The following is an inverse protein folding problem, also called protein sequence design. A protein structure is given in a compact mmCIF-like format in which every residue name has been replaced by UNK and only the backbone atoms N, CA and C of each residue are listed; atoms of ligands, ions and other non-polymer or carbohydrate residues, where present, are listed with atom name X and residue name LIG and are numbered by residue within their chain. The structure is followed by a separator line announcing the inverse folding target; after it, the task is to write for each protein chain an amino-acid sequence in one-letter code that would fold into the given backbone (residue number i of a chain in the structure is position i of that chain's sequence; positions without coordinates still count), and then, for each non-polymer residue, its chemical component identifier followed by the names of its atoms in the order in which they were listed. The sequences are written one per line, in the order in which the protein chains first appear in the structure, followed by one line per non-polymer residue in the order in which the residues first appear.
data_IF_273703943683
#
_entry.id   IF_273703943683
#
_cell.length_a   1.000
_cell.length_b   1.000
_cell.length_c   1.000
_cell.angle_alpha   90.00
_cell.angle_beta   90.00
_cell.angle_gamma   90.00
#
_symmetry.space_group_name_H-M   'P 1'
#
loop_
_entity.id
_entity.type
_entity.pdbx_description
1 polymer ?
#
# COMPACT_ATOMS: atom_id res chain seq x y z
N UNK A 1 15.19 16.44 22.80
CA UNK A 1 16.17 15.86 21.70
C UNK A 1 16.34 17.38 20.68
N UNK A 2 17.17 17.90 19.82
CA UNK A 2 17.19 18.46 18.84
C UNK A 2 17.16 18.13 17.77
N UNK A 3 16.77 18.53 16.37
CA UNK A 3 16.30 18.16 15.46
C UNK A 3 17.73 17.57 14.88
N UNK A 4 18.96 17.84 15.15
CA UNK A 4 20.03 17.46 14.90
C UNK A 4 20.57 16.05 15.81
N UNK A 5 20.09 16.52 16.83
CA UNK A 5 20.35 14.90 17.60
C UNK A 5 19.86 13.84 17.20
N UNK A 6 18.63 13.92 16.19
CA UNK A 6 17.35 13.07 15.86
C UNK A 6 18.07 12.76 14.34
N UNK A 7 18.29 13.52 13.72
CA UNK A 7 18.61 13.26 12.06
C UNK A 7 19.99 12.20 12.52
N UNK A 8 21.17 12.87 13.37
CA UNK A 8 21.87 11.56 13.59
C UNK A 8 21.90 10.63 14.44
N UNK A 9 20.79 10.44 15.08
CA UNK A 9 19.87 9.38 15.58
C UNK A 9 19.35 8.27 14.46
N UNK A 10 18.58 9.03 13.31
CA UNK A 10 18.19 7.56 12.30
C UNK A 10 19.06 7.32 11.96
N UNK A 11 20.66 8.23 11.48
CA UNK A 11 21.32 7.43 10.70
C UNK A 11 22.37 6.83 11.48
N UNK A 12 21.96 6.34 12.56
CA UNK A 12 23.55 6.10 13.12
C UNK A 12 22.22 4.64 14.45
N UNK A 13 21.29 4.61 14.89
CA UNK A 13 20.13 3.93 15.58
C UNK A 13 19.02 3.62 15.02
N UNK A 14 18.60 4.17 13.97
CA UNK A 14 17.61 3.58 13.20
C UNK A 14 16.10 4.72 13.82
N UNK A 15 16.39 5.46 14.72
CA UNK A 15 15.82 5.83 15.14
C UNK A 15 14.81 5.69 16.54
N UNK A 16 15.79 4.68 16.87
CA UNK A 16 15.84 3.70 18.63
C UNK A 16 16.68 4.84 19.46
N UNK A 17 15.70 4.87 20.76
CA UNK A 17 16.77 5.43 22.26
C UNK A 17 15.91 4.28 23.07
N UNK A 18 16.69 4.15 24.25
CA UNK A 18 16.27 3.10 25.40
C UNK A 18 14.76 3.85 25.94
N UNK A 19 14.16 2.99 26.53
CA UNK A 19 12.71 3.21 26.93
C UNK A 19 13.15 3.32 28.64
N UNK A 20 12.94 4.36 29.13
CA UNK A 20 12.96 5.18 30.46
C UNK A 20 13.00 4.35 31.58
N UNK A 21 11.83 3.17 31.54
CA UNK A 21 10.70 2.27 32.21
C UNK A 21 10.99 0.77 32.18
N UNK A 22 11.34 0.49 31.17
CA UNK A 22 11.66 -0.92 31.12
C UNK A 22 13.16 -0.74 30.02
N UNK A 23 14.45 -1.20 29.89
CA UNK A 23 15.63 -1.34 29.49
C UNK A 23 15.10 -1.34 27.95
N UNK A 24 14.00 -1.69 27.34
CA UNK A 24 13.75 -1.93 25.88
C UNK A 24 13.89 -0.75 25.20
N UNK A 25 14.90 -0.95 24.08
CA UNK A 25 14.42 -0.20 22.86
C UNK A 25 13.14 0.50 22.04
N UNK A 26 13.15 1.53 22.70
CA UNK A 26 11.68 2.21 21.93
C UNK A 26 12.13 3.06 20.61
N UNK A 27 11.66 2.69 19.62
CA UNK A 27 11.61 3.72 18.38
C UNK A 27 11.32 5.36 18.82
N UNK A 28 11.21 6.40 18.48
CA UNK A 28 11.10 7.71 18.38
C UNK A 28 11.28 8.66 17.14
N UNK A 29 9.98 9.30 16.28
CA UNK A 29 10.45 9.64 15.24
C UNK A 29 8.70 9.45 14.57
N UNK A 30 9.01 10.28 12.95
CA UNK A 30 8.00 10.13 12.08
C UNK A 30 7.50 8.03 11.58
N UNK A 31 8.49 7.45 12.00
CA UNK A 31 8.31 6.44 11.70
C UNK A 31 7.93 5.58 13.43
N UNK A 32 7.44 5.86 14.35
CA UNK A 32 7.17 5.32 15.01
C UNK A 32 5.33 5.78 14.86
N UNK A 33 4.72 4.45 14.28
CA UNK A 33 3.33 4.32 14.07
C UNK A 33 2.89 3.65 15.38
N UNK A 34 1.69 4.83 15.35
CA UNK A 34 0.94 3.12 16.60
C UNK A 34 -0.45 2.80 15.15
N UNK A 35 -1.34 2.10 15.74
CA UNK A 35 -2.37 1.77 14.64
C UNK A 35 -3.33 3.02 14.84
N UNK A 36 -3.84 2.86 13.68
CA UNK A 36 -4.76 4.21 13.06
C UNK A 36 -5.91 4.66 13.91
N UNK A 37 -6.31 2.85 14.27
CA UNK A 37 -7.33 2.75 14.68
C UNK A 37 -7.47 1.10 15.58
N UNK A 38 -7.86 1.63 17.02
CA UNK A 38 -7.74 -0.11 17.75
C UNK A 38 -8.83 -0.59 17.30
N UNK A 39 -9.95 -0.30 16.95
CA UNK A 39 -11.09 -0.95 16.74
C UNK A 39 -11.37 -1.77 15.66
N UNK A 40 -10.02 -1.54 14.62
CA UNK A 40 -10.63 -1.74 13.18
C UNK A 40 -10.61 -3.16 13.00
N UNK A 41 -11.90 -3.60 12.13
CA UNK A 41 -12.39 -4.58 12.08
C UNK A 41 -11.50 -5.86 11.22
N UNK A 42 -10.35 -5.27 10.52
CA UNK A 42 -9.61 -5.94 10.10
C UNK A 42 -8.51 -7.12 11.19
N UNK A 43 -8.21 -6.18 12.58
CA UNK A 43 -7.85 -6.71 13.49
C UNK A 43 -8.12 -8.29 13.86
N UNK A 44 -9.46 -9.12 13.15
CA UNK A 44 -10.38 -10.19 13.32
C UNK A 44 -9.48 -10.86 12.24
N UNK A 45 -9.30 -12.01 12.32
CA UNK A 45 -8.81 -12.98 11.34
C UNK A 45 -9.66 -13.38 10.40
N UNK A 46 -11.33 -13.60 11.06
CA UNK A 46 -12.55 -14.09 10.41
C UNK A 46 -12.90 -12.30 9.47
N UNK A 47 -12.69 -11.70 9.69
CA UNK A 47 -13.16 -10.66 8.91
C UNK A 47 -11.98 -10.32 7.82
N UNK A 48 -10.85 -10.00 8.43
CA UNK A 48 -10.05 -10.00 7.15
C UNK A 48 -9.54 -11.05 6.18
N UNK A 49 -10.07 -12.56 6.34
CA UNK A 49 -9.78 -13.39 5.60
C UNK A 49 -11.33 -13.36 4.51
N UNK A 50 -12.48 -12.41 4.83
CA UNK A 50 -13.82 -12.65 3.65
C UNK A 50 -13.48 -10.91 3.29
N UNK A 51 -12.91 -10.26 3.55
CA UNK A 51 -12.42 -8.50 3.06
C UNK A 51 -11.52 -8.83 1.83
N UNK A 52 -12.19 -7.27 0.80
CA UNK A 52 -11.43 -7.40 -0.17
C UNK A 52 -10.36 -6.55 -0.05
N UNK A 53 -8.68 -7.07 -0.94
CA UNK A 53 -7.55 -5.97 -0.51
C UNK A 53 -7.60 -5.71 -2.16
N UNK A 54 -6.73 -4.81 -1.97
CA UNK A 54 -6.00 -3.88 -2.92
C UNK A 54 -4.74 -3.82 -2.93
N UNK A 55 -4.01 -3.34 -4.61
CA UNK A 55 -2.61 -3.34 -4.69
C UNK A 55 -2.58 -2.26 -6.30
N UNK A 56 -1.87 -1.52 -5.58
CA UNK A 56 -1.48 -0.55 -7.31
C UNK A 56 -0.07 -0.93 -7.40
N UNK A 57 0.17 -1.10 -8.87
CA UNK A 57 1.59 -1.54 -9.36
C UNK A 57 1.34 -0.90 -10.65
N UNK A 58 2.45 -1.25 -11.39
CA UNK A 58 2.89 -0.64 -12.60
C UNK A 58 2.77 -1.74 -13.77
N UNK A 59 2.95 -3.01 -13.15
CA UNK A 59 2.12 -3.72 -13.83
C UNK A 59 0.80 -4.72 -13.90
N UNK A 60 0.32 -4.21 -15.62
CA UNK A 60 -1.50 -4.85 -15.67
C UNK A 60 -1.37 -5.94 -15.49
N UNK A 61 -0.85 -6.84 -15.39
CA UNK A 61 -0.72 -8.77 -15.17
C UNK A 61 -0.60 -8.98 -13.62
N UNK A 62 -0.23 -8.27 -12.79
CA UNK A 62 -0.03 -8.61 -11.25
C UNK A 62 -0.54 -9.52 -10.87
N UNK A 63 -0.07 -10.48 -9.96
CA UNK A 63 1.42 -10.15 -10.03
C UNK A 63 1.76 -11.60 -11.04
N UNK A 64 2.68 -11.13 -11.62
CA UNK A 64 3.11 -11.71 -12.50
C UNK A 64 4.02 -12.86 -12.83
N UNK A 65 3.94 -13.83 -13.73
CA UNK A 65 4.82 -14.85 -13.53
C UNK A 65 6.47 -14.60 -13.55
N UNK A 66 7.03 -13.38 -13.63
CA UNK A 66 8.29 -12.70 -13.69
C UNK A 66 8.79 -12.70 -11.63
N UNK A 67 7.86 -12.21 -11.34
CA UNK A 67 8.04 -12.18 -9.84
C UNK A 67 8.15 -13.56 -9.59
N UNK A 68 7.54 -14.73 -9.60
CA UNK A 68 8.16 -16.35 -9.26
C UNK A 68 9.21 -16.79 -10.30
N UNK A 69 9.96 -15.83 -10.93
CA UNK A 69 11.51 -16.34 -11.38
C UNK A 69 12.98 -15.94 -10.68
N UNK A 70 12.97 -15.12 -9.96
CA UNK A 70 14.08 -14.52 -9.62
C UNK A 70 14.22 -13.60 -7.95
N UNK A 71 12.54 -13.80 -7.62
CA UNK A 71 12.05 -13.12 -6.25
C UNK A 71 10.77 -13.56 -6.13
N UNK A 72 11.08 -15.06 -6.26
CA UNK A 72 10.19 -16.17 -6.18
C UNK A 72 9.87 -16.56 -4.67
N UNK A 73 10.65 -15.71 -3.67
CA UNK A 73 10.63 -16.14 -1.79
C UNK A 73 9.99 -14.73 -1.44
N UNK A 74 9.21 -13.90 -2.18
CA UNK A 74 8.78 -12.46 -1.55
C UNK A 74 6.87 -12.84 -0.74
N UNK A 75 6.65 -13.04 -0.22
CA UNK A 75 5.19 -12.61 0.09
C UNK A 75 4.29 -11.48 -0.90
N UNK A 76 3.30 -11.35 -1.36
CA UNK A 76 2.32 -10.42 -1.69
C UNK A 76 1.86 -9.66 -0.56
N UNK A 77 2.31 -8.36 -0.98
CA UNK A 77 1.72 -7.41 0.09
C UNK A 77 0.43 -6.56 -0.45
N UNK A 78 -0.67 -6.55 0.07
CA UNK A 78 -1.99 -6.19 -0.42
C UNK A 78 -2.78 -5.05 1.05
N UNK A 79 -3.26 -4.33 0.58
CA UNK A 79 -3.48 -2.88 1.75
C UNK A 79 -5.48 -3.02 1.73
N UNK A 80 -5.52 -2.02 2.29
CA UNK A 80 -7.05 -2.03 1.94
C UNK A 80 -6.80 -0.46 0.81
N UNK A 81 -7.67 -0.40 0.10
CA UNK A 81 -8.41 0.73 -1.26
C UNK A 81 -7.63 2.00 -0.79
N UNK A 82 -7.12 2.53 0.64
CA UNK A 82 -6.52 3.64 0.82
C UNK A 82 -4.80 3.37 1.26
N UNK A 83 -4.39 2.45 1.34
CA UNK A 83 -3.37 1.88 1.43
C UNK A 83 -2.25 2.27 0.43
N UNK A 84 -3.51 1.45 -0.59
CA UNK A 84 -2.97 0.88 -1.83
C UNK A 84 -2.56 2.30 -2.80
N UNK A 85 -3.66 3.17 -2.63
CA UNK A 85 -3.31 4.64 -3.56
C UNK A 85 -2.42 5.44 -2.62
N UNK A 86 -2.28 4.95 -1.34
CA UNK A 86 -0.94 5.71 -1.05
C UNK A 86 0.03 5.27 -1.25
N UNK A 87 0.52 3.93 -1.31
CA UNK A 87 1.54 3.38 -1.87
C UNK A 87 1.75 4.01 -3.24
N UNK A 88 0.59 4.11 -4.13
CA UNK A 88 1.22 4.62 -5.44
C UNK A 88 1.39 5.99 -5.30
N UNK A 89 0.61 6.72 -4.56
CA UNK A 89 0.97 8.36 -4.64
C UNK A 89 2.35 8.41 -3.93
N UNK A 90 3.00 7.72 -3.31
CA UNK A 90 4.25 7.54 -2.21
C UNK A 90 5.43 7.23 -3.87
N UNK A 91 5.17 6.01 -4.31
CA UNK A 91 6.03 5.52 -5.52
C UNK A 91 6.36 6.65 -6.44
N UNK A 92 5.08 7.28 -7.39
CA UNK A 92 4.99 8.59 -7.68
C UNK A 92 6.02 9.54 -7.48
N UNK A 93 6.19 10.16 -5.60
CA UNK A 93 7.23 11.38 -5.35
C UNK A 93 8.49 10.85 -5.20
N UNK A 94 8.50 8.81 -4.87
CA UNK A 94 9.96 8.95 -4.36
C UNK A 94 10.82 8.09 -4.85
N UNK A 95 10.11 7.21 -5.93
CA UNK A 95 10.78 5.98 -6.76
C UNK A 95 10.74 6.27 -7.84
N UNK A 96 10.45 7.39 -8.69
CA UNK A 96 10.63 7.73 -9.64
C UNK A 96 9.21 7.32 -11.23
N UNK A 97 7.96 6.89 -10.22
CA UNK A 97 7.32 6.16 -11.27
C UNK A 97 6.29 7.56 -11.60
N UNK A 98 6.52 8.43 -11.50
CA UNK A 98 5.55 9.90 -11.70
C UNK A 98 4.92 9.70 -13.08
N UNK A 99 5.98 8.95 -13.86
CA UNK A 99 5.48 9.15 -15.52
C UNK A 99 5.14 8.03 -15.90
N UNK A 100 5.02 6.51 -15.46
CA UNK A 100 4.06 5.13 -15.15
C UNK A 100 3.19 4.91 -15.15
N UNK A 101 2.59 4.27 -15.87
CA UNK A 101 1.19 3.69 -16.09
C UNK A 101 0.71 2.82 -14.66
N UNK A 102 0.03 3.21 -13.50
CA UNK A 102 -0.38 2.40 -12.76
C UNK A 102 -1.37 1.63 -12.98
N UNK A 103 -2.04 0.14 -12.52
CA UNK A 103 -2.59 -0.33 -12.31
C UNK A 103 -3.46 -0.68 -10.39
N UNK A 104 -4.59 -0.57 -10.41
CA UNK A 104 -5.63 -0.88 -9.31
C UNK A 104 -5.92 -2.31 -9.41
N UNK A 105 -5.46 -3.03 -8.21
CA UNK A 105 -5.92 -4.73 -8.11
C UNK A 105 -6.63 -4.62 -7.21
N UNK A 106 -8.04 -5.63 -7.62
CA UNK A 106 -8.78 -5.88 -6.16
C UNK A 106 -8.55 -7.48 -6.17
N UNK A 107 -8.41 -7.79 -5.45
CA UNK A 107 -7.74 -8.90 -5.06
C UNK A 107 -8.94 -9.67 -3.76
N UNK A 108 -9.34 -10.74 -4.46
CA UNK A 108 -10.32 -11.51 -3.18
C UNK A 108 -9.36 -12.47 -2.79
N UNK A 109 -9.79 -12.79 -1.85
CA UNK A 109 -8.98 -14.34 -1.09
C UNK A 109 -10.07 -15.36 -0.93
N UNK A 110 -9.60 -16.68 -0.51
CA UNK A 110 -10.08 -17.66 -0.69
C UNK A 110 -9.03 -18.53 0.63
N UNK A 111 -9.51 -17.37 1.86
CA UNK A 111 -8.45 -18.16 3.62
C UNK A 111 -9.86 -18.10 4.60
N UNK A 112 -9.53 -19.17 5.27
CA UNK A 112 -10.26 -19.28 6.43
C UNK A 112 -9.18 -18.46 7.45
N UNK A 113 -10.24 -18.25 8.44
CA UNK A 113 -9.34 -17.47 9.84
C UNK A 113 -7.87 -18.29 10.42
N UNK A 114 -8.19 -19.46 10.51
CA UNK A 114 -6.54 -19.98 10.78
C UNK A 114 -5.86 -19.86 9.57
N UNK A 115 -5.95 -19.50 8.59
CA UNK A 115 -4.79 -19.13 7.79
C UNK A 115 -4.03 -18.30 7.58
N UNK A 116 -4.88 -17.08 8.64
CA UNK A 116 -3.95 -16.37 8.99
C UNK A 116 -3.12 -16.13 10.37
N UNK A 117 -2.09 -15.83 10.64
CA UNK A 117 -1.45 -15.48 11.88
C UNK A 117 -2.53 -14.60 12.99
N UNK A 118 -2.27 -15.04 13.98
CA UNK A 118 -2.99 -14.61 15.16
C UNK A 118 -2.81 -13.05 15.54
N UNK A 119 -3.13 -11.86 15.51
CA UNK A 119 -2.88 -11.08 15.88
C UNK A 119 -2.17 -10.22 14.38
N UNK A 120 -1.61 -9.10 14.97
CA UNK A 120 -0.82 -8.95 13.66
C UNK A 120 0.93 -8.52 13.82
N UNK A 121 1.82 -8.34 13.28
CA UNK A 121 3.02 -7.62 13.18
C UNK A 121 3.37 -6.27 13.16
N UNK A 122 3.90 -6.09 14.12
CA UNK A 122 4.23 -4.53 14.34
C UNK A 122 5.95 -4.26 13.83
N UNK A 123 5.25 -3.26 12.33
CA UNK A 123 6.55 -3.13 11.97
C UNK A 123 7.53 -1.89 12.64
N UNK A 124 6.97 -1.43 13.27
CA UNK A 124 7.85 -0.38 14.09
C UNK A 124 9.31 -1.51 14.68
N UNK A 125 9.33 -2.84 14.66
CA UNK A 125 9.80 -3.51 15.52
C UNK A 125 10.60 -4.42 14.99
N UNK A 126 9.53 -5.44 13.42
CA UNK A 126 10.05 -6.49 12.67
C UNK A 126 10.00 -5.72 11.47
N UNK A 127 10.65 -5.68 10.41
CA UNK A 127 9.80 -5.09 8.83
C UNK A 127 9.35 -6.15 8.11
N UNK A 128 8.26 -6.33 8.38
CA UNK A 128 7.11 -7.58 8.22
C UNK A 128 6.43 -6.82 6.64
N UNK A 129 7.10 -5.79 5.70
CA UNK A 129 7.12 -5.96 4.45
C UNK A 129 8.12 -6.46 3.83
N UNK A 130 8.85 -6.96 4.46
CA UNK A 130 9.75 -7.73 3.37
C UNK A 130 9.82 -9.84 3.67
N UNK A 131 8.37 -9.46 4.74
CA UNK A 131 8.21 -11.32 4.70
C UNK A 131 7.82 -11.79 3.89
N UNK A 132 8.95 -13.16 3.43
CA UNK A 132 8.52 -14.12 2.55
C UNK A 132 7.97 -15.10 2.41
N UNK A 133 7.51 -16.24 1.32
CA UNK A 133 6.72 -17.24 1.33
C UNK A 133 7.42 -18.36 2.69
N UNK A 134 8.74 -18.51 2.56
CA UNK A 134 9.30 -19.06 3.31
C UNK A 134 9.00 -18.75 4.77
N UNK A 135 8.76 -17.08 5.21
CA UNK A 135 8.34 -17.14 6.73
C UNK A 135 7.29 -17.28 7.00
N UNK A 136 5.99 -17.64 5.61
CA UNK A 136 4.43 -17.68 6.12
C UNK A 136 4.65 -19.73 5.87
N UNK A 137 5.80 -19.91 5.32
CA UNK A 137 5.33 -21.48 5.67
C UNK A 137 6.11 -22.01 6.95
N UNK A 138 6.97 -21.04 7.43
CA UNK A 138 7.65 -21.72 8.56
C UNK A 138 6.42 -21.27 9.76
N UNK A 139 5.74 -20.29 9.67
CA UNK A 139 4.09 -20.20 10.60
C UNK A 139 3.34 -20.64 10.11
N UNK A 140 3.23 -22.27 9.42
CA UNK A 140 2.23 -22.51 8.82
C UNK A 140 0.72 -21.65 8.27
N UNK A 141 1.06 -20.72 8.14
CA UNK A 141 0.13 -19.51 7.87
C UNK A 141 -0.13 -19.23 6.24
N UNK A 142 -0.94 -18.92 5.89
CA UNK A 142 -1.67 -18.54 4.03
C UNK A 142 -1.15 -16.58 4.02
N UNK A 143 -1.18 -16.27 5.28
CA UNK A 143 -1.11 -14.81 5.27
C UNK A 143 -0.61 -14.51 6.69
N UNK A 144 -0.22 -13.22 6.79
CA UNK A 144 0.19 -11.97 8.41
C UNK A 144 -0.38 -10.65 7.72
N UNK A 145 -0.87 -10.52 9.09
CA UNK A 145 -1.32 -9.20 9.40
C UNK A 145 0.32 -8.08 9.44
N UNK A 146 -0.33 -6.94 9.11
CA UNK A 146 1.25 -5.93 9.20
C UNK A 146 0.43 -4.66 9.68
N UNK A 147 1.20 -3.66 10.59
CA UNK A 147 1.02 -2.80 10.90
C UNK A 147 1.71 -2.26 9.88
N UNK A 148 1.08 -1.27 8.75
CA UNK A 148 2.76 -0.43 7.94
C UNK A 148 3.13 0.75 7.99
N UNK A 149 4.08 1.02 8.64
CA UNK A 149 4.87 1.76 8.88
C UNK A 149 5.25 2.70 7.90
N UNK A 150 5.65 2.41 6.69
CA UNK A 150 6.39 2.98 5.78
C UNK A 150 5.31 3.23 4.52
N UNK A 151 4.30 2.53 4.01
CA UNK A 151 3.26 3.12 2.85
C UNK A 151 2.51 3.27 3.06
N UNK A 152 1.84 3.27 4.12
CA UNK A 152 0.60 3.62 5.16
C UNK A 152 0.75 3.75 6.57
N UNK A 153 1.03 4.89 7.11
CA UNK A 153 1.20 4.88 8.70
C UNK A 153 -0.07 4.59 9.17
N UNK A 154 0.00 3.71 10.41
CA UNK A 154 -0.61 3.11 11.04
C UNK A 154 -1.99 2.21 10.48
N UNK A 155 -2.08 2.09 8.93
CA UNK A 155 -2.66 1.16 8.21
C UNK A 155 -2.37 -0.33 8.46
N UNK A 156 -3.51 -1.26 8.26
CA UNK A 156 -3.26 -2.70 8.38
C UNK A 156 -3.36 -3.15 7.03
N UNK A 157 -2.39 -3.98 6.72
CA UNK A 157 -1.58 -4.57 5.72
C UNK A 157 -1.93 -6.00 6.07
N UNK A 158 -1.46 -6.88 4.83
CA UNK A 158 -1.39 -8.20 4.83
C UNK A 158 -0.42 -8.63 3.70
N UNK A 159 0.59 -9.47 4.06
CA UNK A 159 1.82 -10.43 3.52
C UNK A 159 0.93 -11.40 2.64
N UNK A 160 0.58 -12.33 2.01
CA UNK A 160 0.02 -13.09 1.56
C UNK A 160 0.88 -14.32 0.91
N UNK A 161 0.81 -15.01 0.55
CA UNK A 161 1.05 -16.25 -0.33
C UNK A 161 -0.21 -16.16 -1.50
N UNK A 162 0.73 -16.33 -3.31
CA UNK A 162 -0.26 -16.11 -3.71
C UNK A 162 -0.87 -17.37 -4.02
N UNK A 163 -0.91 -18.36 -3.01
CA UNK A 163 -1.77 -19.56 -3.45
C UNK A 163 -3.33 -19.23 -2.23
N UNK A 164 -3.49 -18.30 -1.77
CA UNK A 164 -4.90 -17.92 -1.52
C UNK A 164 -5.20 -16.82 -1.65
N UNK A 165 -5.05 -16.33 -2.84
CA UNK A 165 -5.75 -15.65 -4.37
C UNK A 165 -7.24 -16.23 -4.92
N UNK A 166 -8.33 -15.79 -4.65
CA UNK A 166 -9.48 -16.42 -5.57
C UNK A 166 -9.33 -16.07 -6.73
N UNK A 167 -9.15 -14.43 -7.18
CA UNK A 167 -9.26 -13.76 -7.89
C UNK A 167 -8.96 -12.61 -7.79
N UNK A 168 -8.27 -11.70 -8.99
CA UNK A 168 -7.83 -10.47 -9.25
C UNK A 168 -8.67 -9.57 -10.26
N UNK A 169 -8.97 -8.36 -10.01
CA UNK A 169 -10.05 -7.73 -10.95
C UNK A 169 -9.10 -6.59 -11.37
N UNK A 170 -8.53 -5.81 -12.32
CA UNK A 170 -7.52 -4.83 -12.43
C UNK A 170 -8.48 -3.91 -13.53
N UNK A 171 -7.79 -2.80 -13.00
CA UNK A 171 -8.62 -1.52 -14.03
C UNK A 171 -7.04 -0.48 -14.10
N UNK A 172 -7.00 -0.05 -15.43
CA UNK A 172 -5.48 1.50 -15.58
C UNK A 172 -6.02 2.33 -14.80
N UNK A 173 -5.10 2.97 -13.95
CA UNK A 173 -5.51 4.35 -13.21
C UNK A 173 -4.54 5.21 -13.81
N UNK A 174 -4.72 6.92 -14.11
CA UNK A 174 -6.21 7.31 -12.95
C UNK A 174 -7.43 6.93 -14.04
N UNK A 175 -8.79 6.58 -13.07
CA UNK A 175 -9.89 6.70 -14.37
C UNK A 175 -10.98 7.46 -13.89
N UNK A 176 -11.60 7.73 -15.34
CA UNK A 176 -12.61 8.99 -15.28
C UNK A 176 -13.59 8.53 -14.28
N UNK A 177 -13.61 9.68 -12.83
CA UNK A 177 -14.16 10.25 -11.98
C UNK A 177 -15.81 10.73 -12.34
N UNK A 178 -16.02 11.09 -13.74
CA UNK A 178 -16.53 11.99 -14.42
C UNK A 178 -16.36 13.68 -13.77
N UNK A 179 -17.27 14.54 -14.38
CA UNK A 179 -17.33 15.59 -13.91
C UNK A 179 -17.75 16.17 -12.71
N UNK A 180 -16.71 16.71 -11.96
CA UNK A 180 -16.81 17.43 -10.79
C UNK A 180 -17.14 19.49 -11.57
N UNK A 181 -17.79 19.41 -10.02
CA UNK A 181 -17.94 21.00 -10.23
C UNK A 181 -17.05 21.60 -10.33
N UNK A 182 -17.08 22.46 -11.39
CA UNK A 182 -15.78 23.32 -11.57
C UNK A 182 -14.90 23.97 -10.28
N UNK A 183 -14.01 23.82 -9.94
CA UNK A 183 -13.04 24.11 -9.03
C UNK A 183 -12.50 25.22 -10.00
N UNK A 184 -13.07 26.39 -9.79
CA UNK A 184 -12.20 27.85 -10.65
C UNK A 184 -10.67 27.53 -10.41
N UNK A 185 -10.34 26.73 -11.81
CA UNK A 185 -8.96 26.67 -11.93
C UNK A 185 -8.08 27.58 -11.88
N UNK A 186 -7.07 27.75 -10.63
CA UNK A 186 -6.51 28.77 -10.73
C UNK A 186 -5.59 29.89 -11.63
N UNK A 187 -5.55 30.23 -11.83
CA UNK A 187 -4.98 31.20 -12.92
C UNK A 187 -3.52 30.92 -12.61
N UNK A 188 -3.34 29.91 -13.69
CA UNK A 188 -2.00 29.63 -13.87
C UNK A 188 -1.09 30.53 -14.28
N UNK A 189 -0.95 31.66 -13.39
CA UNK A 189 0.31 33.10 -13.23
C UNK A 189 2.02 31.80 -14.30
N UNK A 190 2.17 32.68 -15.05
CA UNK A 190 3.45 32.13 -16.12
C UNK A 190 4.75 32.39 -14.37
N UNK A 191 4.54 32.16 -13.48
CA UNK A 191 5.35 32.80 -12.10
C UNK A 191 5.65 31.71 -11.28
N UNK A 192 4.45 30.39 -11.06
CA UNK A 192 4.57 29.87 -9.89
C UNK A 192 5.83 28.76 -10.22
N UNK A 193 6.43 28.42 -8.98
CA UNK A 193 7.48 27.53 -9.03
C UNK A 193 6.42 26.11 -8.88
N UNK A 194 6.70 24.92 -8.86
CA UNK A 194 6.10 23.97 -9.42
C UNK A 194 5.50 23.27 -7.88
N UNK A 195 6.83 23.34 -7.09
CA UNK A 195 6.38 23.15 -5.85
C UNK A 195 4.92 24.36 -5.26
N UNK A 196 4.75 25.14 -5.51
CA UNK A 196 3.66 26.15 -4.99
C UNK A 196 2.80 25.39 -6.07
N UNK A 197 2.97 25.51 -7.35
CA UNK A 197 1.69 24.64 -8.15
C UNK A 197 1.19 23.44 -7.28
N UNK A 198 2.22 22.37 -7.28
CA UNK A 198 1.45 21.01 -6.82
C UNK A 198 1.02 21.04 -5.45
N UNK A 199 1.37 22.25 -4.48
CA UNK A 199 0.42 22.50 -3.35
C UNK A 199 -0.82 23.30 -3.40
N UNK A 200 -0.99 24.21 -4.57
CA UNK A 200 -2.31 24.74 -4.81
C UNK A 200 -3.52 23.89 -5.37
N UNK A 201 -2.66 23.17 -6.54
CA UNK A 201 -3.77 21.54 -6.88
C UNK A 201 -4.62 20.55 -5.70
N UNK A 202 -3.28 20.62 -4.39
CA UNK A 202 -3.68 19.83 -3.46
C UNK A 202 -4.69 20.05 -2.78
N UNK A 203 -4.62 21.37 -2.41
CA UNK A 203 -5.42 22.26 -1.65
C UNK A 203 -6.99 22.61 -2.49
N UNK A 204 -7.10 22.81 -3.65
CA UNK A 204 -7.94 22.65 -4.69
C UNK A 204 -8.55 21.56 -4.36
N UNK A 205 -7.72 20.24 -5.41
CA UNK A 205 -8.49 18.97 -4.87
C UNK A 205 -9.12 18.27 -3.82
N UNK A 206 -8.33 18.59 -3.37
CA UNK A 206 -8.15 17.26 -1.72
C UNK A 206 -9.06 18.07 -0.69
N UNK A 207 -9.52 17.29 -0.17
CA UNK A 207 -10.29 17.76 1.44
C UNK A 207 -9.06 18.20 2.47
N UNK A 208 -9.41 19.10 2.82
CA UNK A 208 -8.81 19.41 4.31
C UNK A 208 -8.79 18.10 5.38
N UNK A 209 -9.94 17.24 5.19
CA UNK A 209 -9.97 16.04 5.89
C UNK A 209 -8.84 15.19 5.43
N UNK A 210 -8.10 14.76 4.24
CA UNK A 210 -7.09 14.39 4.27
C UNK A 210 -5.91 13.72 4.92
N UNK A 211 -5.58 12.96 5.47
CA UNK A 211 -4.26 12.80 6.14
C UNK A 211 -2.94 13.56 5.37
N UNK A 212 -2.18 14.44 6.02
CA UNK A 212 -1.49 15.42 5.60
C UNK A 212 -0.14 14.26 4.88
N UNK A 213 0.48 13.55 5.33
CA UNK A 213 1.12 12.88 4.45
C UNK A 213 0.52 12.15 3.43
N UNK A 214 -0.79 12.14 2.97
CA UNK A 214 -1.45 11.39 1.62
C UNK A 214 -1.54 12.98 0.59
N UNK A 215 -1.82 13.93 1.31
CA UNK A 215 -1.50 15.55 0.92
C UNK A 215 -0.33 15.55 0.51
N UNK A 216 0.38 15.42 0.75
CA UNK A 216 2.08 15.81 0.90
C UNK A 216 2.87 14.66 -0.05
N UNK A 217 2.36 13.52 -0.34
CA UNK A 217 2.75 12.20 -1.51
C UNK A 217 1.74 13.08 -2.68
N UNK A 218 0.85 13.17 -2.50
CA UNK A 218 0.18 13.83 -3.94
C UNK A 218 0.65 15.26 -4.32
N UNK A 219 0.84 16.39 -3.53
CA UNK A 219 1.51 17.12 -3.84
C UNK A 219 2.56 16.90 -4.64
N UNK A 220 4.01 15.96 -3.99
CA UNK A 220 5.24 15.56 -4.79
C UNK A 220 5.14 14.92 -6.02
N UNK A 221 3.85 14.27 -6.21
CA UNK A 221 3.63 13.60 -7.32
C UNK A 221 2.92 14.35 -8.82
N UNK A 222 2.60 15.33 -8.32
CA UNK A 222 1.86 16.30 -9.19
C UNK A 222 3.52 17.45 -9.12
N UNK A 223 3.92 18.00 -8.40
CA UNK A 223 5.67 18.40 -8.59
C UNK A 223 6.64 17.28 -9.68
N UNK A 224 6.56 16.24 -9.29
CA UNK A 224 7.13 15.32 -10.15
C UNK A 224 6.74 15.22 -11.69
N UNK A 225 5.30 15.32 -11.83
CA UNK A 225 4.52 15.39 -12.91
C UNK A 225 5.13 16.36 -13.63
N UNK A 226 4.79 17.71 -12.96
CA UNK A 226 5.00 19.07 -13.99
C UNK A 226 6.61 18.91 -13.91
N UNK A 227 7.80 18.66 -13.53
CA UNK A 227 9.04 18.82 -13.95
C UNK A 227 9.39 18.10 -14.99
N UNK A 228 8.28 16.60 -15.29
CA UNK A 228 8.21 16.08 -16.60
C UNK A 228 7.99 17.66 -17.70
N UNK A 229 8.95 18.00 -18.31
CA UNK A 229 8.40 18.80 -19.76
C UNK A 229 7.40 18.79 -20.93
N UNK A 230 7.22 17.47 -20.90
CA UNK A 230 6.41 17.02 -22.31
C UNK A 230 4.73 16.75 -22.13
N UNK A 231 4.54 17.64 -20.48
CA UNK A 231 3.56 17.66 -20.08
C UNK A 231 2.74 19.32 -20.30
N UNK A 232 1.76 19.07 -20.75
CA UNK A 232 0.87 20.47 -21.11
C UNK A 232 0.23 20.85 -20.08
N UNK A 233 -0.01 22.27 -19.49
CA UNK A 233 -0.78 22.52 -18.26
C UNK A 233 -2.18 21.98 -18.09
N UNK A 234 -3.16 21.32 -19.76
CA UNK A 234 -4.10 21.22 -19.97
C UNK A 234 -4.28 19.57 -19.54
N UNK A 235 -3.08 18.80 -19.47
CA UNK A 235 -2.83 17.00 -19.48
C UNK A 235 -2.46 17.14 -18.00
N UNK A 236 -1.97 17.79 -17.33
CA UNK A 236 -1.35 18.19 -15.94
C UNK A 236 -2.93 18.17 -14.46
N UNK A 237 -3.73 19.35 -15.52
CA UNK A 237 -5.30 19.80 -14.94
C UNK A 237 -5.83 18.73 -15.02
N UNK A 238 -6.13 17.75 -15.64
CA UNK A 238 -6.78 16.23 -15.87
C UNK A 238 -6.31 15.32 -15.28
N UNK A 239 -4.81 15.10 -15.02
CA UNK A 239 -3.94 14.42 -14.25
C UNK A 239 -4.12 14.49 -12.74
N UNK A 240 -4.47 15.87 -12.35
CA UNK A 240 -4.75 16.29 -10.80
C UNK A 240 -6.31 15.64 -10.83
N UNK A 241 -7.15 16.14 -11.64
CA UNK A 241 -8.03 15.98 -11.19
C UNK A 241 -8.61 14.29 -11.05
N UNK A 242 -8.15 13.23 -12.02
CA UNK A 242 -8.31 12.24 -12.08
C UNK A 242 -7.43 11.52 -10.72
N UNK A 243 -6.17 11.56 -10.49
CA UNK A 243 -5.39 11.58 -9.54
C UNK A 243 -6.58 11.65 -7.81
N UNK A 244 -6.83 13.05 -7.54
CA UNK A 244 -7.69 13.50 -6.74
C UNK A 244 -9.13 12.53 -6.35
N UNK A 245 -9.70 11.85 -7.52
CA UNK A 245 -10.44 11.30 -7.80
C UNK A 245 -10.57 10.25 -6.81
N UNK A 246 -9.73 9.93 -7.05
CA UNK A 246 -9.12 8.50 -6.30
C UNK A 246 -8.95 8.43 -4.77
N UNK A 247 -8.77 9.42 -4.07
CA UNK A 247 -9.42 9.71 -2.91
C UNK A 247 -10.45 10.80 -2.18
N UNK A 248 -11.02 10.41 -3.50
CA UNK A 248 -12.45 11.65 -2.78
C UNK A 248 -13.84 11.01 -3.88
N UNK A 249 -13.75 10.51 -4.52
CA UNK A 249 -14.38 9.54 -5.26
C UNK A 249 -14.54 8.00 -5.14
N UNK A 250 -13.76 7.53 -3.85
CA UNK A 250 -13.65 5.92 -3.82
C UNK A 250 -14.07 5.22 -4.16
N UNK A 251 -15.80 5.05 -4.03
CA UNK A 251 -16.49 4.42 -4.48
C UNK A 251 -16.64 4.03 -5.92
N UNK A 252 -16.59 4.89 -6.70
CA UNK A 252 -16.76 5.25 -8.17
C UNK A 252 -15.17 4.34 -8.87
N UNK A 253 -14.47 4.24 -8.09
CA UNK A 253 -13.16 3.65 -8.62
C UNK A 253 -13.24 2.31 -7.98
N UNK A 254 -13.38 1.85 -6.71
CA UNK A 254 -14.22 0.31 -6.47
C UNK A 254 -15.53 -0.27 -7.23
N UNK A 255 -16.11 0.64 -7.52
CA UNK A 255 -17.20 -0.31 -8.80
C UNK A 255 -16.42 -0.08 -9.82
N UNK A 256 -15.72 0.49 -9.94
CA UNK A 256 -15.23 0.10 -11.84
C UNK A 256 -14.27 -1.19 -11.68
N UNK A 257 -13.26 -0.93 -10.61
CA UNK A 257 -12.35 -2.00 -10.34
C UNK A 257 -13.13 -3.56 -10.21
N UNK A 258 -14.50 -3.47 -9.57
CA UNK A 258 -15.31 -4.47 -8.81
C UNK A 258 -15.88 -5.55 -10.09
N UNK A 259 -16.49 -4.43 -11.51
CA UNK A 259 -16.81 -4.59 -12.76
C UNK A 259 -15.87 -5.18 -13.68
N UNK A 260 -14.59 -5.19 -13.56
CA UNK A 260 -13.76 -5.79 -14.54
C UNK A 260 -13.33 -7.11 -14.44
N UNK A 261 -13.19 -7.83 -15.75
CA UNK A 261 -13.14 -9.16 -15.75
C UNK A 261 -11.99 -9.79 -14.52
N UNK A 262 -12.13 -10.94 -14.00
CA UNK A 262 -11.44 -11.33 -12.95
C UNK A 262 -10.54 -12.42 -13.53
N UNK A 263 -10.04 -12.50 -13.11
CA UNK A 263 -8.61 -13.28 -13.36
C UNK A 263 -8.51 -14.23 -12.26
N UNK A 264 -8.52 -15.62 -12.64
CA UNK A 264 -8.41 -16.79 -11.17
C UNK A 264 -7.20 -16.54 -10.55
N UNK A 265 -6.88 -16.68 -9.66
CA UNK A 265 -5.99 -17.07 -8.84
C UNK A 265 -5.38 -18.59 -9.09
N UNK A 266 -4.09 -19.13 -8.44
CA UNK A 266 -3.90 -20.00 -8.42
C UNK A 266 -4.53 -20.85 -7.51
N UNK A 267 -4.49 -22.16 -8.14
CA UNK A 267 -5.97 -22.87 -7.33
C UNK A 267 -5.07 -23.71 -5.85
N UNK A 268 -6.11 -22.82 -4.73
CA UNK A 268 -5.70 -23.40 -3.60
C UNK A 268 -5.65 -24.43 -3.08
N UNK A 269 -6.79 -24.84 -3.50
CA UNK A 269 -6.87 -26.54 -3.23
C UNK A 269 -5.91 -27.62 -3.45
N UNK A 270 -4.63 -27.46 -4.66
CA UNK A 270 -3.46 -28.25 -4.75
C UNK A 270 -2.36 -27.34 -4.24
N UNK A 271 -2.20 -26.38 -3.63
CA UNK A 271 -1.67 -25.47 -2.64
C UNK A 271 -1.56 -26.76 -1.53
N UNK A 272 -2.65 -26.38 -0.80
CA UNK A 272 -3.18 -27.34 0.67
C UNK A 272 -2.86 -28.41 0.72
N UNK A 273 -3.00 -29.20 -0.38
CA UNK A 273 -2.76 -30.71 -0.83
C UNK A 273 -0.90 -30.98 -0.33
N UNK A 274 -0.51 -29.92 -1.52
CA UNK A 274 1.06 -29.88 -1.50
C UNK A 274 1.85 -29.48 -0.19
N UNK A 275 1.40 -28.41 0.79
CA UNK A 275 1.66 -28.58 2.11
C UNK A 275 1.41 -29.60 3.00
N UNK A 276 -0.06 -30.12 3.17
CA UNK A 276 -0.19 -31.75 3.63
C UNK A 276 1.07 -32.36 3.53
N UNK A 277 1.02 -32.43 2.23
CA UNK A 277 2.44 -33.57 1.65
C UNK A 277 3.88 -33.31 2.24
N UNK A 278 4.14 -32.53 2.46
CA UNK A 278 5.37 -32.00 2.57
C UNK A 278 5.52 -31.79 4.54
N UNK A 279 4.35 -31.42 5.18
CA UNK A 279 4.64 -31.60 6.59
C UNK A 279 4.12 -33.11 7.27
N UNK A 280 4.61 -34.41 6.15
CA UNK A 280 4.39 -35.77 7.49
C UNK A 280 6.03 -36.32 7.38
N UNK A 281 6.83 -35.54 6.60
CA UNK A 281 8.35 -35.96 7.34
C UNK A 281 9.27 -34.90 8.25
N UNK A 282 8.78 -35.02 8.97
CA UNK A 282 9.80 -34.17 9.87
C UNK A 282 10.01 -33.95 11.44
N UNK A 283 8.87 -34.70 12.29
CA UNK A 283 8.87 -35.08 13.42
C UNK A 283 8.87 -36.72 13.76
N UNK A 284 10.00 -37.16 14.26
CA UNK A 284 9.56 -37.96 15.02
C UNK A 284 10.74 -37.79 15.77
N UNK A 285 9.63 -37.50 17.51
CA UNK A 285 10.08 -37.39 18.53
C UNK A 285 11.15 -38.63 18.66
N UNK A 286 12.41 -38.30 19.08
CA UNK A 286 12.58 -39.09 20.01
C UNK A 286 13.34 -38.81 21.54
#
# INVERSE_FOLDING_TARGET
MSAQAYAESEQTSAARVPCANCDASIHIGPYVTALRDTHDPLLSNQVAAQQVWYHTSTAADWPSAVHTGTGADAALHVGNYATAVENMLRRMSDQGDASNRFYLHRVSLCLRGSDIEEGFRDENHEPAAQLGLADLEIAGVLAVRYMNTLESPGSLSMAIDPAGIAAIQSIELPVDTGPRTEVATPELGERMAPTQLGWLLAQTYLDTAVNPQVQESFCHALVGRLLDTSCSPAELDAYARNCSGLLVCPRTVMTAVSTAPARPGQEVALVRERRASRGVDGVRCR
#
